data_IF_419826510044
#
_entry.id   IF_419826510044
#
_cell.length_a   1.000
_cell.length_b   1.000
_cell.length_c   1.000
_cell.angle_alpha   90.00
_cell.angle_beta   90.00
_cell.angle_gamma   90.00
#
_symmetry.space_group_name_H-M   'P 1'
#
loop_
_entity.id
_entity.type
_entity.pdbx_description
1 polymer ?
#
# COMPACT_ATOMS: atom_id res chain seq x y z
N UNK A 1 -30.15 4.84 2.75
CA UNK A 1 -30.04 5.41 0.92
C UNK A 1 -29.61 4.23 0.45
N UNK A 2 -30.65 3.40 -0.33
CA UNK A 2 -30.48 2.28 -1.28
C UNK A 2 -30.26 2.00 -2.44
N UNK A 3 -28.98 1.58 -2.44
CA UNK A 3 -28.43 1.73 -3.83
C UNK A 3 -29.06 0.89 -4.64
N UNK A 4 -29.37 1.10 -5.77
CA UNK A 4 -30.20 -0.05 -6.87
C UNK A 4 -29.13 0.32 -7.81
N UNK A 5 -28.09 -1.25 -8.05
CA UNK A 5 -27.19 -1.93 -8.62
C UNK A 5 -27.18 -2.22 -10.12
N UNK A 6 -28.86 -1.38 -10.88
CA UNK A 6 -28.87 -1.02 -12.10
C UNK A 6 -27.73 -0.34 -12.90
N UNK A 7 -26.30 -1.18 -13.34
CA UNK A 7 -25.48 -0.52 -14.10
C UNK A 7 -25.31 -1.84 -14.96
N UNK A 8 -26.13 -2.70 -15.74
CA UNK A 8 -25.30 -3.02 -16.53
C UNK A 8 -25.67 -2.47 -18.17
N UNK A 9 -24.43 -1.99 -17.84
CA UNK A 9 -24.01 -0.71 -19.78
C UNK A 9 -22.17 -1.31 -19.88
N UNK A 10 -22.73 -2.18 -21.02
CA UNK A 10 -21.30 -1.65 -21.85
C UNK A 10 -20.42 -3.48 -21.30
N UNK A 11 -21.10 -4.26 -21.74
CA UNK A 11 -19.80 -5.37 -22.38
C UNK A 11 -19.83 -5.29 -23.86
N UNK A 12 -18.72 -4.23 -24.61
CA UNK A 12 -18.54 -4.55 -25.57
C UNK A 12 -17.30 -4.30 -25.55
N UNK A 13 -16.38 -4.91 -25.07
CA UNK A 13 -15.06 -5.17 -25.76
C UNK A 13 -14.75 -6.02 -27.27
N UNK A 14 -15.68 -5.22 -28.17
CA UNK A 14 -15.79 -5.74 -29.46
C UNK A 14 -13.76 -5.46 -29.80
N UNK A 15 -12.63 -6.65 -29.23
CA UNK A 15 -11.52 -6.46 -29.88
C UNK A 15 -11.68 -7.21 -31.38
N UNK A 16 -11.42 -6.02 -32.33
CA UNK A 16 -11.13 -6.51 -33.43
C UNK A 16 -9.67 -7.56 -33.45
N UNK A 17 -9.60 -8.50 -33.36
CA UNK A 17 -9.29 -9.73 -33.81
C UNK A 17 -7.66 -9.06 -34.51
N UNK A 18 -6.53 -8.52 -34.56
CA UNK A 18 -5.82 -8.37 -35.38
C UNK A 18 -5.25 -9.43 -36.25
N UNK A 19 -5.58 -9.57 -37.31
CA UNK A 19 -4.87 -10.63 -37.84
C UNK A 19 -3.28 -10.73 -38.42
N UNK A 20 -2.83 -9.32 -37.95
CA UNK A 20 -1.28 -9.22 -37.80
C UNK A 20 -0.63 -9.56 -37.32
N UNK A 21 -1.35 -10.12 -36.09
CA UNK A 21 -0.67 -10.95 -34.90
C UNK A 21 0.22 -12.05 -35.89
N UNK A 22 1.25 -11.69 -35.85
CA UNK A 22 2.36 -12.84 -36.57
C UNK A 22 1.99 -13.96 -35.30
N UNK A 23 1.39 -15.04 -35.54
CA UNK A 23 0.72 -16.20 -34.59
C UNK A 23 2.92 -16.23 -34.54
N UNK A 24 3.33 -15.83 -33.76
CA UNK A 24 4.50 -15.99 -33.66
C UNK A 24 4.23 -17.67 -32.77
N UNK A 25 5.34 -18.36 -33.59
CA UNK A 25 5.24 -19.99 -33.75
C UNK A 25 4.89 -19.75 -32.39
N UNK A 26 4.05 -20.84 -31.55
CA UNK A 26 4.29 -21.41 -30.16
C UNK A 26 5.85 -22.20 -30.24
N UNK A 27 7.00 -21.81 -29.85
CA UNK A 27 7.89 -22.18 -29.26
C UNK A 27 7.36 -23.23 -28.48
N UNK A 28 7.34 -24.42 -28.48
CA UNK A 28 7.31 -25.50 -27.41
C UNK A 28 8.40 -25.36 -26.74
N UNK A 29 8.48 -24.11 -25.84
CA UNK A 29 9.08 -23.76 -24.47
C UNK A 29 8.30 -25.05 -23.78
N UNK A 30 8.75 -26.25 -23.55
CA UNK A 30 8.65 -27.10 -22.59
C UNK A 30 8.22 -26.64 -21.51
N UNK A 31 7.60 -26.85 -21.35
CA UNK A 31 6.23 -26.16 -20.22
C UNK A 31 7.25 -26.63 -18.94
N UNK A 32 7.86 -26.05 -18.09
CA UNK A 32 8.71 -26.30 -17.56
C UNK A 32 8.45 -26.85 -16.06
N UNK A 33 7.00 -27.45 -15.76
CA UNK A 33 6.49 -28.44 -14.76
C UNK A 33 6.14 -27.32 -13.91
N UNK A 34 4.91 -27.48 -13.35
CA UNK A 34 4.78 -27.30 -12.09
C UNK A 34 5.72 -27.27 -11.26
N UNK A 35 6.06 -25.79 -10.47
CA UNK A 35 7.32 -25.87 -9.50
C UNK A 35 6.49 -27.12 -8.51
N UNK A 36 7.47 -27.85 -8.09
CA UNK A 36 7.01 -29.19 -6.82
C UNK A 36 6.30 -28.36 -5.81
N UNK A 37 7.49 -27.02 -5.38
CA UNK A 37 7.10 -26.47 -3.90
C UNK A 37 6.59 -25.27 -3.64
N UNK A 38 5.85 -25.01 -4.99
CA UNK A 38 4.49 -23.35 -5.23
C UNK A 38 4.01 -23.35 -4.00
N UNK A 39 3.35 -24.45 -3.80
CA UNK A 39 2.38 -23.90 -2.29
C UNK A 39 3.13 -24.38 -0.86
N UNK A 40 4.38 -25.43 -1.13
CA UNK A 40 4.90 -25.20 0.48
C UNK A 40 5.31 -23.91 1.69
N UNK A 41 4.79 -24.11 1.87
CA UNK A 41 5.03 -23.17 3.30
C UNK A 41 3.66 -21.71 2.54
N UNK A 42 2.92 -21.61 1.83
CA UNK A 42 1.48 -20.81 1.95
C UNK A 42 0.77 -20.65 2.75
N UNK A 43 0.58 -22.09 3.59
CA UNK A 43 -0.50 -22.32 4.29
C UNK A 43 0.27 -21.57 5.97
N UNK A 44 1.24 -21.54 5.86
CA UNK A 44 2.08 -20.58 7.29
C UNK A 44 2.80 -19.15 6.59
N UNK A 45 2.28 -18.81 5.57
CA UNK A 45 2.12 -17.34 5.36
C UNK A 45 0.83 -16.48 5.70
N UNK A 46 0.17 -16.89 6.38
CA UNK A 46 -1.07 -16.42 6.76
C UNK A 46 -1.02 -17.32 7.93
N UNK A 47 -0.99 -16.44 8.96
CA UNK A 47 -1.32 -16.76 10.71
C UNK A 47 -2.60 -17.01 10.86
N UNK A 48 -2.73 -17.91 11.08
CA UNK A 48 -4.52 -18.23 11.63
C UNK A 48 -5.03 -17.70 12.94
N UNK A 49 -5.06 -16.14 12.71
CA UNK A 49 -5.97 -15.32 13.49
C UNK A 49 -7.62 -16.25 13.91
N UNK A 50 -7.73 -16.33 14.96
CA UNK A 50 -9.24 -17.53 15.78
C UNK A 50 -10.26 -16.73 14.62
N UNK A 51 -11.42 -16.99 14.82
CA UNK A 51 -12.18 -16.69 14.80
C UNK A 51 -12.74 -15.32 14.99
N UNK A 52 -12.59 -14.92 16.46
CA UNK A 52 -12.76 -13.55 17.26
C UNK A 52 -11.42 -12.92 17.57
N UNK A 53 -10.31 -13.22 16.61
CA UNK A 53 -9.00 -12.39 16.53
C UNK A 53 -9.43 -11.16 15.61
N UNK A 54 -10.29 -11.03 14.80
CA UNK A 54 -10.45 -9.65 14.32
C UNK A 54 -12.17 -9.55 14.56
N UNK A 55 -12.32 -8.41 15.25
CA UNK A 55 -13.57 -7.82 15.67
C UNK A 55 -13.73 -6.16 14.82
N UNK A 56 -14.58 -6.15 13.96
CA UNK A 56 -14.78 -5.66 12.78
C UNK A 56 -15.72 -3.97 13.28
N UNK A 57 -16.10 -4.27 15.12
CA UNK A 57 -16.59 -3.16 15.75
C UNK A 57 -15.50 -2.21 16.58
N UNK A 58 -14.54 -3.09 16.55
CA UNK A 58 -13.26 -2.31 17.34
C UNK A 58 -12.41 -1.79 16.68
N UNK A 59 -12.47 -1.88 14.89
CA UNK A 59 -11.83 -1.18 13.77
C UNK A 59 -12.85 0.50 13.58
N UNK A 60 -11.96 1.08 14.72
CA UNK A 60 -12.53 2.45 14.40
C UNK A 60 -11.61 3.33 13.79
N UNK A 61 -12.22 4.14 12.64
CA UNK A 61 -11.48 4.70 11.55
C UNK A 61 -11.98 6.38 11.58
N UNK A 62 -10.83 7.42 11.72
CA UNK A 62 -11.45 8.90 11.65
C UNK A 62 -11.42 8.83 9.93
N UNK A 63 -12.39 9.33 9.27
CA UNK A 63 -12.28 9.73 7.85
C UNK A 63 -11.86 11.33 8.44
N UNK A 64 -11.09 11.69 7.20
CA UNK A 64 -10.41 13.29 7.63
C UNK A 64 -10.59 13.54 6.00
N UNK A 65 -11.33 14.83 5.75
CA UNK A 65 -10.79 15.63 4.74
C UNK A 65 -9.77 16.17 4.27
N UNK A 66 -9.47 16.46 2.84
CA UNK A 66 -8.16 17.13 2.62
C UNK A 66 -7.26 17.97 3.41
N UNK A 67 -8.80 18.97 3.71
CA UNK A 67 -8.43 19.84 4.88
C UNK A 67 -7.63 20.04 6.09
N UNK A 68 -8.33 18.55 6.79
CA UNK A 68 -7.87 18.38 7.82
C UNK A 68 -6.50 17.17 7.67
N UNK A 69 -6.70 16.86 6.91
CA UNK A 69 -5.73 15.67 6.89
C UNK A 69 -4.03 16.69 6.22
N UNK A 70 -4.71 17.77 5.61
CA UNK A 70 -3.31 18.75 5.40
C UNK A 70 -2.56 19.81 6.38
N UNK A 71 -3.97 19.83 7.32
CA UNK A 71 -3.72 20.53 8.58
C UNK A 71 -2.74 19.33 9.89
N UNK A 72 -3.19 18.50 9.64
CA UNK A 72 -2.88 17.38 10.92
C UNK A 72 -1.09 17.31 10.85
N UNK A 73 -0.72 16.91 9.43
CA UNK A 73 0.55 16.63 8.77
C UNK A 73 1.22 17.86 9.10
N UNK A 74 0.62 19.24 8.65
CA UNK A 74 1.62 20.58 8.83
C UNK A 74 2.14 20.87 10.58
N UNK A 75 1.02 20.12 11.47
CA UNK A 75 0.97 19.80 12.80
C UNK A 75 2.28 19.33 13.34
N UNK A 76 2.63 18.12 12.74
CA UNK A 76 3.27 16.90 13.13
C UNK A 76 4.67 17.51 12.44
N UNK A 77 4.89 18.08 11.32
CA UNK A 77 6.11 18.32 10.89
C UNK A 77 6.50 19.43 11.25
N UNK A 78 5.70 20.59 12.04
CA UNK A 78 5.93 21.42 12.46
C UNK A 78 6.76 21.66 14.04
N UNK A 79 6.03 19.97 14.60
CA UNK A 79 6.71 19.61 15.80
C UNK A 79 7.77 18.93 15.87
N UNK A 80 8.41 18.30 14.80
CA UNK A 80 9.19 17.08 14.48
C UNK A 80 10.58 18.41 14.40
N UNK A 81 10.22 19.38 13.56
CA UNK A 81 11.48 20.52 13.06
C UNK A 81 11.20 21.15 14.29
N UNK A 82 10.35 21.62 15.41
CA UNK A 82 10.77 22.04 16.47
C UNK A 82 11.62 21.10 17.26
N UNK A 83 11.73 19.96 17.97
CA UNK A 83 12.55 19.04 18.14
C UNK A 83 13.35 18.98 17.64
N UNK A 84 13.80 18.95 16.21
CA UNK A 84 15.03 18.61 15.61
C UNK A 84 16.15 20.21 15.76
N UNK A 85 15.33 20.86 15.89
CA UNK A 85 15.98 22.43 16.27
C UNK A 85 16.39 22.57 17.83
N UNK A 86 15.85 22.36 18.60
CA UNK A 86 16.28 21.99 20.01
C UNK A 86 17.65 20.79 20.56
N UNK A 87 17.30 19.80 19.82
CA UNK A 87 18.64 18.81 19.61
C UNK A 87 19.70 19.55 19.37
N UNK A 88 19.78 20.03 17.66
CA UNK A 88 20.84 21.27 17.36
C UNK A 88 21.09 22.13 18.19
N UNK A 89 20.44 22.97 18.99
CA UNK A 89 21.05 23.88 19.71
C UNK A 89 21.49 23.20 21.03
N UNK A 90 21.06 22.13 21.43
CA UNK A 90 21.55 21.47 22.80
C UNK A 90 22.98 20.88 21.91
N UNK A 91 23.31 20.10 21.49
CA UNK A 91 24.50 19.75 20.25
C UNK A 91 25.17 20.71 20.48
N UNK A 92 24.99 21.99 19.74
CA UNK A 92 25.59 23.02 19.78
C UNK A 92 26.50 23.88 21.09
N UNK A 93 25.59 23.68 22.50
CA UNK A 93 25.83 24.26 23.09
C UNK A 93 26.55 23.14 24.26
N UNK A 94 26.92 22.23 23.94
CA UNK A 94 27.82 21.37 24.40
C UNK A 94 28.97 21.13 23.91
N UNK A 95 29.02 21.78 22.81
CA UNK A 95 30.52 21.81 21.43
C UNK A 95 30.54 23.61 21.20
N UNK A 96 30.93 24.31 21.95
CA UNK A 96 30.85 25.51 21.36
C UNK A 96 32.00 25.41 19.72
N UNK A 97 31.69 25.88 19.01
CA UNK A 97 32.16 26.01 18.00
C UNK A 97 33.43 26.74 18.08
N UNK A 98 34.28 27.37 19.01
CA UNK A 98 35.56 27.96 19.44
C UNK A 98 36.00 27.85 21.22
N UNK A 99 36.90 27.12 21.39
CA UNK A 99 38.02 26.95 22.52
C UNK A 99 39.12 27.44 21.79
N UNK A 100 38.97 29.09 21.99
CA UNK A 100 39.99 29.21 22.44
C UNK A 100 40.25 30.82 22.42
#
# INVERSE_FOLDING_TARGET
MSVDMNSQGSDSNEEDYDPNCEEEEEEEDEDPGDIEDYYVGVASDVEQQGADAFDPEEYQFTCLTYKESEGALNEHMTSLASVLKAVDAHCHQLHPPYGT
#
